data_IF_895494657965
#
_entry.id   IF_895494657965
#
_cell.length_a   1.000
_cell.length_b   1.000
_cell.length_c   1.000
_cell.angle_alpha   90.00
_cell.angle_beta   90.00
_cell.angle_gamma   90.00
#
_symmetry.space_group_name_H-M   'P 1'
#
loop_
_entity.id
_entity.type
_entity.pdbx_description
1 polymer ?
#
# COMPACT_ATOMS: atom_id res chain seq x y z
N UNK A 1 2.99 -1.63 -16.72
CA UNK A 1 1.32 -1.02 -17.35
C UNK A 1 2.25 -0.17 -18.53
N UNK A 2 1.83 -0.79 -19.65
CA UNK A 2 2.20 0.07 -21.09
C UNK A 2 1.20 0.22 -22.09
N UNK A 3 -0.05 0.05 -21.29
CA UNK A 3 -1.09 0.38 -22.71
C UNK A 3 -1.08 0.13 -24.09
N UNK A 4 -0.61 -1.13 -24.16
CA UNK A 4 -0.39 -1.82 -25.65
C UNK A 4 -1.23 -2.86 -25.96
N UNK A 5 -2.86 -3.05 -24.95
CA UNK A 5 -3.56 -3.83 -25.37
C UNK A 5 -4.67 -3.77 -26.19
N UNK A 6 -4.69 -3.61 -27.67
CA UNK A 6 -5.74 -2.93 -28.30
C UNK A 6 -6.84 -3.68 -28.03
N UNK A 7 -7.37 -4.85 -27.19
CA UNK A 7 -8.29 -5.62 -26.98
C UNK A 7 -9.05 -5.47 -25.67
N UNK A 8 -8.08 -5.22 -24.85
CA UNK A 8 -8.29 -4.80 -23.14
C UNK A 8 -8.57 -3.93 -22.89
N UNK A 9 -7.89 -2.88 -23.56
CA UNK A 9 -7.92 -0.92 -23.04
C UNK A 9 -9.68 -0.54 -23.28
N UNK A 10 -9.76 -1.12 -24.67
CA UNK A 10 -11.30 -0.48 -24.85
C UNK A 10 -12.23 -0.99 -24.04
N UNK A 11 -12.54 -2.46 -23.62
CA UNK A 11 -13.15 -3.16 -22.50
C UNK A 11 -13.05 -2.41 -21.07
N UNK A 12 -11.46 -2.41 -20.47
CA UNK A 12 -11.60 -1.65 -19.40
C UNK A 12 -11.88 -0.15 -19.44
N UNK A 13 -12.03 0.75 -20.33
CA UNK A 13 -12.53 2.12 -20.89
C UNK A 13 -14.01 1.83 -21.02
N UNK A 14 -14.93 0.99 -21.16
CA UNK A 14 -15.99 0.98 -21.49
C UNK A 14 -16.65 0.26 -20.22
N UNK A 15 -16.21 -0.37 -19.61
CA UNK A 15 -16.84 -1.47 -18.63
C UNK A 15 -16.58 -0.88 -17.22
N UNK A 16 -15.42 -0.30 -16.94
CA UNK A 16 -14.89 0.19 -15.38
C UNK A 16 -14.92 1.58 -15.62
N UNK A 17 -15.16 2.03 -14.04
CA UNK A 17 -15.13 3.26 -13.73
C UNK A 17 -13.93 3.79 -12.63
N UNK A 18 -13.62 2.41 -12.45
CA UNK A 18 -12.00 2.42 -11.31
C UNK A 18 -11.34 0.96 -11.51
N UNK A 19 -9.93 1.30 -11.20
CA UNK A 19 -9.07 0.75 -11.45
C UNK A 19 -7.71 0.70 -10.65
N UNK A 20 -7.36 -0.77 -10.33
CA UNK A 20 -6.06 -0.81 -9.38
C UNK A 20 -4.91 -1.81 -9.85
N UNK A 21 -3.79 -1.11 -9.86
CA UNK A 21 -2.65 -1.87 -10.23
C UNK A 21 -2.31 -2.90 -10.03
N UNK A 22 -2.32 -4.21 -10.53
CA UNK A 22 -1.65 -5.40 -10.34
C UNK A 22 -0.24 -5.46 -9.53
N UNK A 23 0.55 -4.69 -10.12
CA UNK A 23 2.08 -4.46 -9.28
C UNK A 23 2.64 -3.45 -9.82
N UNK A 24 2.44 -2.34 -10.75
CA UNK A 24 3.19 -1.46 -10.68
C UNK A 24 3.61 -0.66 -10.35
N UNK A 25 2.80 -0.49 -8.43
CA UNK A 25 2.69 0.21 -7.09
C UNK A 25 2.75 -0.14 -6.28
N UNK A 26 3.24 -1.65 -6.31
CA UNK A 26 4.28 -2.15 -5.15
C UNK A 26 5.32 -2.38 -4.89
N UNK A 27 6.07 -2.26 -3.51
CA UNK A 27 7.28 -1.79 -3.28
C UNK A 27 8.60 -2.02 -3.90
N UNK A 28 8.49 -3.30 -4.83
CA UNK A 28 9.20 -4.06 -5.48
C UNK A 28 9.25 -3.35 -6.84
N UNK A 29 8.03 -3.09 -7.30
CA UNK A 29 7.93 -2.24 -8.93
C UNK A 29 8.50 -0.88 -8.79
N UNK A 30 8.16 -0.18 -8.06
CA UNK A 30 8.35 1.25 -7.88
C UNK A 30 9.69 1.72 -7.44
N UNK A 31 9.99 1.06 -6.29
CA UNK A 31 11.27 1.32 -5.76
C UNK A 31 11.92 0.11 -5.70
N UNK A 32 12.56 -0.40 -6.49
CA UNK A 32 13.17 -1.69 -6.25
C UNK A 32 14.39 -1.52 -6.02
N UNK A 33 15.48 -0.61 -6.05
CA UNK A 33 16.54 0.00 -5.27
C UNK A 33 17.00 0.89 -4.04
N UNK A 34 17.46 0.87 -3.56
CA UNK A 34 17.44 1.51 -2.72
C UNK A 34 17.59 2.80 -2.47
N UNK A 35 18.47 3.57 -3.71
CA UNK A 35 18.87 5.07 -4.58
C UNK A 35 17.97 5.12 -5.50
N UNK A 36 16.86 4.41 -6.17
CA UNK A 36 16.19 4.29 -7.70
C UNK A 36 14.57 3.98 -7.69
N UNK A 37 13.97 5.16 -7.90
CA UNK A 37 12.49 5.01 -8.53
C UNK A 37 12.48 4.78 -9.77
N UNK A 38 11.38 3.53 -10.12
CA UNK A 38 10.74 3.25 -11.37
C UNK A 38 9.11 3.69 -11.38
N UNK A 39 9.08 5.22 -11.89
CA UNK A 39 7.94 5.63 -11.79
C UNK A 39 7.48 5.30 -12.87
N UNK A 40 7.75 5.35 -14.02
CA UNK A 40 7.41 4.79 -15.66
C UNK A 40 6.26 3.83 -15.95
N UNK A 41 6.33 2.98 -15.30
CA UNK A 41 4.91 2.28 -15.33
C UNK A 41 3.74 2.59 -14.80
N UNK A 42 3.86 3.19 -13.17
CA UNK A 42 2.93 3.33 -12.84
C UNK A 42 2.41 4.89 -13.07
N UNK A 43 3.31 5.89 -13.51
CA UNK A 43 2.61 7.22 -14.41
C UNK A 43 1.78 6.85 -15.76
N UNK A 44 2.21 5.71 -15.76
CA UNK A 44 1.51 5.41 -17.16
C UNK A 44 0.08 4.99 -16.75
N UNK A 45 0.29 4.10 -15.57
CA UNK A 45 -0.46 3.57 -15.18
C UNK A 45 -2.05 4.80 -14.66
N UNK A 46 -1.27 5.96 -13.79
CA UNK A 46 -2.40 6.93 -13.45
C UNK A 46 -2.89 7.95 -14.48
N UNK A 47 -1.86 8.30 -15.66
CA UNK A 47 -2.59 8.64 -16.81
C UNK A 47 -3.67 7.92 -17.19
N UNK A 48 -3.53 6.73 -17.61
CA UNK A 48 -4.44 6.03 -18.24
C UNK A 48 -6.03 6.46 -17.18
N UNK A 49 -6.03 5.90 -16.01
CA UNK A 49 -7.18 6.37 -14.98
C UNK A 49 -7.61 7.48 -15.56
N UNK A 50 -6.58 8.79 -15.23
CA UNK A 50 -7.29 10.08 -15.25
C UNK A 50 -8.04 10.36 -16.82
N UNK A 51 -7.27 9.77 -18.00
CA UNK A 51 -7.64 9.83 -19.14
C UNK A 51 -9.17 9.28 -19.55
N UNK A 52 -9.05 8.60 -18.87
CA UNK A 52 -10.69 7.87 -18.75
C UNK A 52 -11.55 7.84 -17.84
N UNK A 53 -11.38 9.28 -16.96
CA UNK A 53 -11.83 9.74 -15.94
C UNK A 53 -12.16 8.41 -14.56
N UNK A 54 -11.55 7.59 -14.36
CA UNK A 54 -11.69 6.62 -13.45
C UNK A 54 -11.35 6.87 -11.86
N UNK A 55 -12.13 6.06 -11.29
CA UNK A 55 -11.49 6.53 -9.74
C UNK A 55 -10.22 4.91 -9.44
N UNK A 56 -9.00 5.86 -9.30
CA UNK A 56 -7.37 5.29 -8.77
C UNK A 56 -7.44 5.00 -7.73
N UNK A 57 -7.39 3.32 -7.55
CA UNK A 57 -6.72 3.07 -6.28
C UNK A 57 -5.10 2.47 -6.74
N UNK A 58 -4.29 3.05 -5.04
CA UNK A 58 -3.31 2.81 -5.51
C UNK A 58 -2.40 1.49 -4.31
N UNK A 59 -2.42 0.50 -5.01
CA UNK A 59 -2.45 -1.06 -4.66
C UNK A 59 -0.65 -1.17 -4.70
N UNK A 60 -0.08 -1.38 -3.45
CA UNK A 60 -0.42 -0.57 -1.98
C UNK A 60 1.43 -0.41 -1.66
N UNK A 61 0.83 0.39 -0.71
CA UNK A 61 2.40 1.09 0.18
C UNK A 61 3.19 0.43 1.28
N UNK A 62 2.60 -0.58 2.23
CA UNK A 62 2.93 -1.41 2.53
C UNK A 62 2.32 -2.43 3.16
N UNK A 63 3.19 -3.88 2.28
CA UNK A 63 3.39 -4.82 2.25
C UNK A 63 4.42 -5.96 2.91
N UNK A 64 4.17 -7.48 2.62
CA UNK A 64 4.97 -8.22 3.39
C UNK A 64 5.68 -9.12 2.73
N UNK A 65 4.54 -9.03 1.37
CA UNK A 65 5.41 -9.67 -0.21
C UNK A 65 5.69 -8.42 -0.89
N UNK A 66 6.43 -8.92 -2.01
CA UNK A 66 7.22 -7.91 -3.52
C UNK A 66 7.28 -6.85 -2.32
N UNK A 67 8.50 -6.87 -1.38
CA UNK A 67 8.92 -6.05 -0.97
C UNK A 67 10.79 -6.33 -0.90
N UNK A 68 11.23 -5.36 -1.58
CA UNK A 68 12.54 -6.14 -0.87
C UNK A 68 13.54 -5.86 -0.11
N UNK A 69 14.23 -6.93 -0.22
CA UNK A 69 15.32 -6.90 0.94
C UNK A 69 15.96 -6.28 1.89
N UNK A 70 16.28 -5.23 0.85
CA UNK A 70 17.17 -3.94 1.07
C UNK A 70 16.39 -2.87 1.89
N UNK A 71 14.85 -3.33 1.57
CA UNK A 71 14.05 -2.82 2.61
C UNK A 71 14.14 -2.73 4.22
N UNK A 72 14.60 -4.02 4.57
CA UNK A 72 14.45 -4.31 5.88
C UNK A 72 15.84 -4.58 6.20
N UNK A 73 16.91 -4.04 5.63
CA UNK A 73 18.24 -4.40 5.85
C UNK A 73 19.29 -3.32 6.03
N UNK A 74 20.58 -3.42 6.75
CA UNK A 74 21.85 -2.32 6.17
C UNK A 74 22.23 -3.03 5.18
N UNK A 75 23.60 -2.55 4.61
CA UNK A 75 24.59 -3.04 3.93
C UNK A 75 24.90 -4.16 4.05
N UNK A 76 25.26 -4.40 5.42
CA UNK A 76 25.64 -5.74 6.06
C UNK A 76 24.63 -7.29 5.84
N UNK A 77 23.69 -6.53 5.26
CA UNK A 77 22.58 -7.65 5.43
C UNK A 77 21.58 -7.85 6.75
N UNK A 78 22.02 -7.76 7.51
CA UNK A 78 21.70 -7.70 8.87
C UNK A 78 20.22 -6.29 9.09
N UNK A 79 19.23 -7.05 9.96
CA UNK A 79 17.95 -6.44 10.15
C UNK A 79 18.30 -4.87 10.47
N UNK A 80 17.63 -3.93 9.76
CA UNK A 80 17.10 -2.37 10.26
C UNK A 80 17.17 -2.27 11.94
N UNK A 81 17.21 -1.27 12.61
CA UNK A 81 16.63 -0.66 13.53
C UNK A 81 15.12 -0.48 13.39
N UNK A 82 14.97 -0.56 14.33
CA UNK A 82 13.11 0.09 14.33
C UNK A 82 13.35 1.40 13.70
N UNK A 83 13.86 2.55 14.11
CA UNK A 83 13.79 4.01 13.78
C UNK A 83 14.15 4.20 12.50
N UNK A 84 14.88 3.22 11.78
CA UNK A 84 16.29 3.30 10.50
C UNK A 84 14.57 2.67 9.32
N UNK A 85 13.64 1.58 9.64
CA UNK A 85 12.80 1.17 9.29
C UNK A 85 11.46 1.85 9.24
N UNK A 86 11.31 2.52 10.39
CA UNK A 86 10.32 3.35 10.41
C UNK A 86 10.11 5.10 9.78
N UNK A 87 11.42 5.54 9.37
CA UNK A 87 11.94 6.39 8.29
C UNK A 87 12.22 6.09 7.12
N UNK A 88 12.61 4.61 6.48
CA UNK A 88 12.65 4.15 5.78
C UNK A 88 11.18 4.25 5.05
N UNK A 89 10.39 3.61 5.72
CA UNK A 89 8.81 3.57 5.31
C UNK A 89 7.74 5.22 5.18
N UNK A 90 8.53 6.08 6.27
CA UNK A 90 7.89 7.45 5.98
C UNK A 90 8.31 7.88 4.62
N UNK A 91 9.55 7.89 4.28
CA UNK A 91 10.09 8.46 2.85
C UNK A 91 9.71 7.68 1.80
N UNK A 92 9.49 6.29 1.42
CA UNK A 92 8.55 5.50 0.46
C UNK A 92 7.52 5.88 0.40
N UNK A 93 6.48 6.03 1.77
CA UNK A 93 5.18 6.88 2.08
C UNK A 93 4.70 7.85 1.23
N UNK A 94 6.14 8.53 1.60
CA UNK A 94 5.78 10.30 0.77
C UNK A 94 6.13 10.38 -0.35
N UNK A 95 7.12 9.98 -0.54
CA UNK A 95 7.63 9.71 -2.11
C UNK A 95 6.70 9.07 -3.09
N UNK A 96 6.01 7.69 -2.96
CA UNK A 96 5.01 7.60 -4.02
C UNK A 96 3.85 8.11 -3.84
N UNK A 97 3.35 8.07 -2.33
CA UNK A 97 1.61 9.09 -2.25
C UNK A 97 1.77 10.39 -3.13
N UNK A 98 2.44 10.87 -2.43
CA UNK A 98 3.26 12.76 -2.41
C UNK A 98 3.39 12.89 -3.94
N UNK A 99 3.83 11.78 -4.64
CA UNK A 99 3.75 12.16 -6.36
C UNK A 99 2.77 12.07 -6.75
N UNK A 100 1.70 11.28 -6.51
CA UNK A 100 0.44 10.85 -7.26
C UNK A 100 -0.56 11.61 -5.92
N UNK A 101 -0.46 12.76 -5.25
CA UNK A 101 -1.07 14.10 -4.54
C UNK A 101 -2.40 14.10 -5.41
N UNK A 102 -3.61 13.92 -4.78
CA UNK A 102 -4.88 13.97 -5.64
C UNK A 102 -5.25 13.73 -7.14
N UNK A 103 -4.41 12.74 -7.29
CA UNK A 103 -4.84 12.23 -8.42
C UNK A 103 -5.17 10.24 -8.50
N UNK A 104 -4.65 9.90 -7.23
CA UNK A 104 -5.41 8.55 -6.73
C UNK A 104 -6.00 8.68 -6.00
N UNK A 105 -7.22 8.50 -5.92
CA UNK A 105 -8.33 8.71 -5.02
C UNK A 105 -8.31 8.05 -3.64
N UNK A 106 -7.62 6.49 -3.53
CA UNK A 106 -7.33 6.02 -2.33
C UNK A 106 -6.19 5.13 -2.49
N UNK A 107 -5.83 4.50 -1.55
CA UNK A 107 -4.53 4.09 -1.24
C UNK A 107 -5.16 2.47 -0.36
N UNK A 108 -4.80 1.36 -0.78
CA UNK A 108 -4.19 0.41 -0.19
C UNK A 108 -3.00 1.04 1.26
N UNK A 109 -3.32 1.07 2.09
CA UNK A 109 -2.11 1.85 2.95
C UNK A 109 -1.15 0.31 3.53
N UNK A 110 -2.14 -0.47 4.26
CA UNK A 110 -1.17 -1.80 4.74
C UNK A 110 -2.42 -2.76 3.41
N UNK A 111 -1.55 -3.91 3.25
CA UNK A 111 -2.33 -5.35 2.54
C UNK A 111 -1.99 -6.18 3.73
N UNK A 112 -2.47 -7.04 3.93
CA UNK A 112 -2.14 -8.45 3.79
C UNK A 112 -1.57 -8.18 5.80
N UNK A 113 -1.81 -7.57 6.71
CA UNK A 113 -1.29 -8.01 7.99
C UNK A 113 -1.95 -8.71 8.71
N UNK A 114 -2.84 -9.63 8.69
CA UNK A 114 -3.42 -10.52 9.46
C UNK A 114 -2.85 -12.34 8.88
N UNK A 115 -2.95 -12.81 9.44
CA UNK A 115 -3.28 -14.52 9.73
C UNK A 115 -4.57 -14.98 9.49
N UNK A 116 -4.98 -16.36 8.91
CA UNK A 116 -5.92 -16.87 8.74
C UNK A 116 -6.73 -16.90 10.16
N UNK A 117 -6.11 -16.96 11.18
CA UNK A 117 -6.39 -16.94 12.78
C UNK A 117 -6.90 -15.91 12.94
N UNK A 118 -6.87 -14.69 12.41
CA UNK A 118 -6.88 -13.03 12.93
C UNK A 118 -5.48 -12.75 13.69
N UNK A 119 -4.54 -13.28 13.83
CA UNK A 119 -3.57 -12.95 14.56
C UNK A 119 -2.63 -11.96 13.39
N UNK A 120 -1.69 -11.13 14.37
CA UNK A 120 -0.83 -10.70 13.14
C UNK A 120 -0.09 -11.04 12.73
N UNK A 121 0.70 -11.24 11.13
CA UNK A 121 1.23 -11.68 10.70
C UNK A 121 2.76 -11.62 11.06
N UNK A 122 3.33 -12.26 11.34
CA UNK A 122 4.81 -11.89 11.87
C UNK A 122 6.20 -11.73 10.84
N UNK A 123 5.61 -10.44 10.12
CA UNK A 123 6.50 -9.82 9.14
C UNK A 123 7.74 -9.10 9.29
N UNK A 124 8.50 -8.74 8.40
CA UNK A 124 9.76 -8.12 9.10
C UNK A 124 9.35 -6.68 9.49
N UNK A 125 8.29 -5.71 9.39
CA UNK A 125 7.62 -4.80 9.26
C UNK A 125 7.13 -4.75 10.82
N UNK A 126 6.22 -6.12 11.30
CA UNK A 126 6.14 -6.45 12.49
C UNK A 126 7.29 -6.35 13.66
N UNK A 127 8.64 -7.60 13.31
CA UNK A 127 9.50 -8.25 13.67
C UNK A 127 10.43 -7.01 14.17
N UNK A 128 10.51 -6.01 13.16
CA UNK A 128 11.79 -4.72 13.54
C UNK A 128 11.16 -4.06 14.16
N UNK A 129 9.96 -3.22 13.78
CA UNK A 129 9.34 -2.15 14.58
C UNK A 129 8.79 -2.27 15.47
N UNK A 130 7.46 -3.52 15.43
CA UNK A 130 6.26 -3.36 16.43
C UNK A 130 4.96 -3.48 16.06
N UNK A 131 3.60 -3.81 16.43
CA UNK A 131 2.77 -3.23 16.08
C UNK A 131 2.51 -2.18 15.74
N UNK A 132 2.53 -0.86 15.72
CA UNK A 132 2.40 0.61 15.28
C UNK A 132 2.92 1.18 14.29
N UNK A 133 3.48 -0.32 13.31
CA UNK A 133 3.69 0.09 12.38
C UNK A 133 3.21 0.47 11.56
N UNK A 134 1.81 -0.73 11.68
CA UNK A 134 0.28 -0.04 11.14
C UNK A 134 -0.14 1.26 11.34
N UNK A 135 0.05 1.70 12.58
CA UNK A 135 -0.59 2.96 12.56
C UNK A 135 0.43 4.29 11.78
N UNK A 136 1.85 3.97 11.98
CA UNK A 136 2.65 4.91 11.46
C UNK A 136 2.53 4.71 10.10
N UNK A 137 1.98 4.16 9.69
CA UNK A 137 1.79 4.12 7.77
C UNK A 137 0.67 4.31 7.58
N UNK A 138 -0.51 4.52 8.30
CA UNK A 138 -1.53 5.46 7.77
C UNK A 138 -1.81 6.71 8.24
N UNK A 139 -0.79 7.30 9.26
CA UNK A 139 -0.46 8.52 9.51
C UNK A 139 0.51 9.35 7.79
N UNK A 140 1.59 8.36 8.14
CA UNK A 140 2.25 9.09 6.94
C UNK A 140 1.61 8.79 5.53
N UNK A 141 0.78 7.97 5.10
CA UNK A 141 -0.30 8.62 3.97
C UNK A 141 -1.10 9.52 4.41
N UNK A 142 -1.61 9.39 5.30
CA UNK A 142 -2.48 10.80 5.51
C UNK A 142 -1.81 11.59 5.22
N UNK A 143 -0.36 12.02 5.76
CA UNK A 143 0.27 13.50 5.81
C UNK A 143 0.79 13.71 4.78
N UNK A 144 1.07 12.50 3.84
CA UNK A 144 1.38 12.59 2.03
C UNK A 144 0.56 13.46 1.34
N UNK A 145 -1.09 12.95 1.81
CA UNK A 145 -2.60 13.07 1.13
C UNK A 145 -3.77 13.10 1.78
N UNK A 146 -3.67 13.92 2.80
CA UNK A 146 -4.77 14.08 3.30
C UNK A 146 -6.07 14.14 2.59
N UNK A 147 -6.43 14.02 1.72
CA UNK A 147 -7.91 13.95 0.56
C UNK A 147 -8.02 12.50 0.11
N UNK A 148 -6.96 11.88 -0.18
CA UNK A 148 -6.78 10.39 -0.71
C UNK A 148 -7.71 9.51 0.24
N UNK A 149 -8.59 8.55 -0.02
CA UNK A 149 -9.06 7.00 1.18
C UNK A 149 -7.82 6.69 1.55
N UNK A 150 -7.74 6.03 2.33
CA UNK A 150 -7.20 5.17 3.18
C UNK A 150 -7.52 3.84 3.44
N UNK A 151 -6.86 2.79 2.76
CA UNK A 151 -7.73 1.73 2.87
C UNK A 151 -6.38 0.64 3.95
N UNK A 152 -7.03 -0.27 4.76
CA UNK A 152 -6.74 -1.70 5.36
C UNK A 152 -7.39 -2.88 4.24
N UNK A 153 -6.58 -3.30 3.60
CA UNK A 153 -7.02 -4.50 2.60
C UNK A 153 -6.51 -5.97 2.64
N UNK A 154 -6.83 -6.87 2.67
CA UNK A 154 -6.65 -8.43 3.18
C UNK A 154 -7.71 -9.26 2.75
N UNK A 155 -7.39 -10.44 2.50
CA UNK A 155 -8.04 -11.30 2.11
C UNK A 155 -8.62 -12.52 2.64
N UNK A 156 -9.39 -12.95 2.89
CA UNK A 156 -9.95 -14.12 3.72
C UNK A 156 -11.01 -13.09 4.69
N UNK A 157 -11.31 -12.11 4.66
CA UNK A 157 -12.35 -11.63 5.69
C UNK A 157 -13.52 -11.98 5.84
N UNK A 158 -14.62 -12.57 4.65
CA UNK A 158 -15.33 -13.67 4.88
C UNK A 158 -15.31 -14.67 6.14
N UNK A 159 -14.06 -14.91 6.10
CA UNK A 159 -13.63 -16.31 7.25
C UNK A 159 -13.59 -15.50 8.71
N UNK A 160 -14.65 -15.84 9.43
CA UNK A 160 -14.91 -15.29 10.78
C UNK A 160 -13.61 -15.06 11.61
N UNK A 161 -12.51 -16.10 12.12
CA UNK A 161 -11.98 -16.10 12.33
C UNK A 161 -10.70 -14.63 12.31
N UNK A 162 -10.24 -14.59 10.87
CA UNK A 162 -9.90 -13.53 10.58
C UNK A 162 -10.38 -12.46 10.73
N UNK A 163 -11.98 -11.94 10.63
CA UNK A 163 -12.64 -10.70 10.37
C UNK A 163 -12.54 -10.36 11.87
N UNK A 164 -12.99 -11.28 13.14
CA UNK A 164 -12.61 -10.99 13.97
C UNK A 164 -11.15 -9.78 14.32
N UNK A 165 -10.08 -10.51 13.75
CA UNK A 165 -9.07 -9.89 13.49
C UNK A 165 -8.51 -8.42 13.05
N UNK A 166 -9.18 -8.22 11.87
CA UNK A 166 -9.80 -7.44 11.16
C UNK A 166 -10.04 -6.42 11.93
N UNK A 167 -11.28 -6.62 12.67
CA UNK A 167 -12.51 -5.58 13.58
C UNK A 167 -11.49 -4.89 14.52
N UNK A 168 -10.60 -5.60 15.14
CA UNK A 168 -9.77 -5.54 16.33
C UNK A 168 -9.10 -4.72 16.17
N UNK A 169 -8.09 -4.62 14.90
CA UNK A 169 -7.10 -4.26 14.02
C UNK A 169 -7.77 -2.74 13.80
N UNK A 170 -8.83 -2.64 13.06
CA UNK A 170 -9.43 -1.13 12.47
C UNK A 170 -9.93 -0.62 14.25
N UNK A 171 -10.53 -1.38 15.00
CA UNK A 171 -10.64 -0.82 16.08
C UNK A 171 -9.23 0.36 16.78
N UNK A 172 -8.50 -0.73 16.65
CA UNK A 172 -7.02 -0.23 17.59
C UNK A 172 -6.33 1.06 16.73
N UNK A 173 -6.65 0.51 15.61
CA UNK A 173 -6.59 1.98 14.31
C UNK A 173 -6.71 3.24 14.37
N UNK A 174 -8.19 3.43 14.73
CA UNK A 174 -9.25 3.95 15.14
C UNK A 174 -8.88 4.71 16.43
N UNK A 175 -8.41 4.36 17.54
CA UNK A 175 -8.34 4.63 18.68
C UNK A 175 -7.13 5.22 18.98
N UNK A 176 -6.40 5.17 18.10
CA UNK A 176 -4.92 5.51 17.66
C UNK A 176 -4.68 6.54 17.12
N UNK A 177 -5.79 6.92 16.61
CA UNK A 177 -6.56 8.70 15.67
C UNK A 177 -5.58 8.44 13.98
N UNK A 178 -5.56 6.73 14.01
CA UNK A 178 -5.00 6.64 12.37
C UNK A 178 -6.00 7.29 11.19
N UNK A 179 -6.26 8.00 10.38
CA UNK A 179 -7.28 8.22 9.25
C UNK A 179 -7.33 6.62 8.65
N UNK A 180 -8.40 6.18 8.46
CA UNK A 180 -8.89 4.85 7.95
C UNK A 180 -10.37 5.49 7.28
N UNK A 181 -10.68 4.95 6.14
CA UNK A 181 -11.80 5.19 5.16
C UNK A 181 -12.25 4.08 4.78
N UNK A 182 -11.97 2.76 4.65
CA UNK A 182 -12.30 1.70 4.34
C UNK A 182 -11.88 0.30 4.72
N UNK A 183 -12.26 -0.45 4.69
CA UNK A 183 -11.44 -2.03 4.74
C UNK A 183 -12.19 -2.57 3.16
N UNK A 184 -10.76 -3.00 2.61
CA UNK A 184 -10.84 -3.87 1.57
C UNK A 184 -10.80 -5.71 1.73
N UNK A 185 -11.90 -6.21 0.80
CA UNK A 185 -12.22 -7.62 1.75
C UNK A 185 -11.54 -8.29 0.14
#
# INVERSE_FOLDING_TARGET
FEERDPRGNPIIAEQFNTISPENVLKWGSVHPLADGYNFGPADRYVAFGEKHKMFIIGHCLVWHSQTPRWVFQNDQGEPLTREALLDRMRDHIRTVAGRYKGRIGGWDVVNEALNEDGSLRQSPWYRIIGEDYLVKAFQFAHEADPQAELYYNDYSLENEAKRKGAVELIRKLKAAGAAISGVGL
#
